data_IF_432588588955
#
_entry.id   IF_432588588955
#
_cell.length_a   1.000
_cell.length_b   1.000
_cell.length_c   1.000
_cell.angle_alpha   90.00
_cell.angle_beta   90.00
_cell.angle_gamma   90.00
#
_symmetry.space_group_name_H-M   'P 1'
#
loop_
_entity.id
_entity.type
_entity.pdbx_description
1 polymer ?
#
# COMPACT_ATOMS: atom_id res chain seq x y z
N UNK A 1 11.61 -28.75 2.62
CA UNK A 1 10.94 -27.62 3.25
C UNK A 1 10.14 -26.79 3.02
N UNK A 2 8.94 -27.13 3.34
CA UNK A 2 7.41 -26.20 2.79
C UNK A 2 8.38 -24.79 3.06
N UNK A 3 7.63 -23.84 1.84
CA UNK A 3 8.22 -22.28 1.72
C UNK A 3 6.69 -21.76 3.07
N UNK A 4 7.06 -21.07 3.62
CA UNK A 4 6.10 -20.39 4.96
C UNK A 4 5.69 -19.19 4.37
N UNK A 5 4.17 -19.32 3.98
CA UNK A 5 3.55 -17.99 3.26
C UNK A 5 3.01 -17.57 4.33
N UNK A 6 2.87 -15.90 5.13
CA UNK A 6 2.01 -15.42 6.14
C UNK A 6 0.78 -14.34 5.56
N UNK A 7 0.15 -14.08 6.40
CA UNK A 7 -0.95 -12.84 5.92
C UNK A 7 -0.27 -11.84 6.45
N UNK A 8 -0.20 -11.03 5.38
CA UNK A 8 -0.12 -9.48 6.01
C UNK A 8 -1.35 -8.34 5.19
N UNK A 9 -1.13 -7.36 5.79
CA UNK A 9 -1.56 -6.24 5.73
C UNK A 9 -1.09 -5.09 5.27
N UNK A 10 -0.99 -4.67 4.35
CA UNK A 10 -0.39 -3.37 3.70
C UNK A 10 -0.98 -2.28 3.67
N UNK A 11 -0.88 -1.08 4.52
CA UNK A 11 -2.27 0.12 4.73
C UNK A 11 -0.88 1.25 4.23
N UNK A 12 -1.42 1.93 3.30
CA UNK A 12 -0.46 3.16 2.53
C UNK A 12 -1.68 3.97 2.52
N UNK A 13 -0.88 5.20 2.61
CA UNK A 13 -1.59 6.37 2.44
C UNK A 13 -0.66 7.18 1.60
N UNK A 14 -1.80 7.93 -0.15
CA UNK A 14 -1.39 8.67 -1.41
C UNK A 14 -1.35 10.16 -0.92
N UNK A 15 -0.76 10.82 -1.43
CA UNK A 15 -1.11 12.13 -1.78
C UNK A 15 -2.43 12.24 -2.34
N UNK A 16 -3.58 12.73 -2.14
CA UNK A 16 -4.78 13.76 -2.77
C UNK A 16 -4.68 14.55 -3.62
N UNK A 17 -3.57 14.78 -3.98
CA UNK A 17 -3.27 16.05 -4.64
C UNK A 17 -2.57 15.55 -5.88
N UNK A 18 -2.68 14.14 -6.13
CA UNK A 18 -2.14 13.62 -7.35
C UNK A 18 -3.47 13.45 -8.63
N UNK A 19 -4.61 13.41 -8.11
CA UNK A 19 -5.87 13.58 -9.30
C UNK A 19 -6.37 11.85 -9.04
N UNK A 20 -7.78 11.63 -9.88
CA UNK A 20 -8.09 10.37 -9.59
C UNK A 20 -7.04 9.22 -10.26
N UNK A 21 -6.97 9.41 -11.34
CA UNK A 21 -5.81 8.71 -12.45
C UNK A 21 -4.54 8.46 -12.17
N UNK A 22 -3.81 9.12 -11.55
CA UNK A 22 -2.45 8.98 -10.49
C UNK A 22 -2.71 8.04 -9.07
N UNK A 23 -3.62 7.98 -8.82
CA UNK A 23 -4.08 7.66 -7.61
C UNK A 23 -4.67 6.05 -7.92
N UNK A 24 -5.51 6.28 -9.03
CA UNK A 24 -5.73 4.31 -9.43
C UNK A 24 -4.75 3.88 -10.08
N UNK A 25 -3.27 4.84 -10.66
CA UNK A 25 -2.37 4.02 -11.35
C UNK A 25 -1.71 3.12 -10.10
N UNK A 26 -1.65 4.32 -9.52
CA UNK A 26 -0.80 3.60 -8.31
C UNK A 26 -1.30 2.65 -7.49
N UNK A 27 -2.86 2.62 -7.16
CA UNK A 27 -3.18 1.21 -6.73
C UNK A 27 -2.80 0.02 -7.44
N UNK A 28 -3.25 0.27 -8.38
CA UNK A 28 -3.29 -0.94 -9.66
C UNK A 28 -1.86 -1.16 -9.68
N UNK A 29 -0.57 -0.34 -9.48
CA UNK A 29 0.79 -0.68 -9.65
C UNK A 29 1.02 -1.84 -8.66
N UNK A 30 0.70 -1.24 -7.46
CA UNK A 30 0.58 -2.32 -5.94
C UNK A 30 -0.04 -3.55 -5.88
N UNK A 31 -0.84 -3.41 -6.92
CA UNK A 31 -2.44 -4.42 -6.89
C UNK A 31 -1.25 -5.53 -7.17
N UNK A 32 -0.97 -5.51 -8.58
CA UNK A 32 -0.33 -6.01 -9.27
C UNK A 32 1.03 -6.95 -8.84
N UNK A 33 1.84 -6.11 -8.24
CA UNK A 33 2.83 -6.26 -7.53
C UNK A 33 2.60 -7.27 -6.69
N UNK A 34 1.76 -7.38 -5.49
CA UNK A 34 1.20 -8.61 -4.85
C UNK A 34 1.37 -9.05 -5.72
N UNK A 35 0.16 -9.33 -6.12
CA UNK A 35 -0.10 -10.66 -7.13
C UNK A 35 1.33 -11.12 -7.73
N UNK A 36 2.08 -10.64 -8.49
CA UNK A 36 3.25 -10.99 -8.94
C UNK A 36 3.71 -11.54 -8.30
N UNK A 37 3.85 -11.14 -6.32
CA UNK A 37 4.84 -12.39 -5.44
C UNK A 37 4.22 -12.92 -4.21
N UNK A 38 2.91 -13.18 -4.67
CA UNK A 38 1.90 -13.62 -3.76
C UNK A 38 0.55 -14.21 -4.06
N UNK A 39 -0.34 -14.03 -3.45
CA UNK A 39 -2.06 -13.91 -3.39
C UNK A 39 -2.42 -13.03 -2.79
N UNK A 40 -3.31 -11.69 -3.90
CA UNK A 40 -3.96 -11.27 -3.01
C UNK A 40 -5.43 -11.37 -2.80
N UNK A 41 -5.39 -11.17 -1.04
CA UNK A 41 -6.94 -11.65 -0.83
C UNK A 41 -7.89 -10.72 -1.01
N UNK A 42 -7.46 -8.93 -0.62
CA UNK A 42 -8.92 -8.15 -0.42
C UNK A 42 -7.47 -7.03 -0.57
N UNK A 43 -8.58 -5.67 -1.05
CA UNK A 43 -8.56 -4.51 -1.45
C UNK A 43 -9.02 -3.64 -0.72
N UNK A 44 -8.97 -2.89 -0.18
CA UNK A 44 -9.67 -1.75 0.30
C UNK A 44 -9.46 -0.55 0.46
N UNK A 45 -10.26 0.36 -0.37
CA UNK A 45 -9.90 1.40 -0.30
C UNK A 45 -11.29 2.45 0.17
N UNK A 46 -10.10 2.96 1.22
CA UNK A 46 -11.04 4.08 2.05
C UNK A 46 -10.91 5.16 1.39
N UNK A 47 -10.74 5.63 0.53
CA UNK A 47 -10.72 7.26 0.00
C UNK A 47 -10.20 8.00 0.83
N UNK A 48 -10.38 9.76 0.66
CA UNK A 48 -9.61 10.46 2.05
C UNK A 48 -10.53 10.62 2.98
N UNK A 49 -9.35 10.73 3.21
CA UNK A 49 -9.79 10.49 4.91
C UNK A 49 -8.50 11.70 6.10
N UNK A 50 -9.01 12.60 7.02
CA UNK A 50 -8.11 13.47 7.51
C UNK A 50 -6.97 12.47 7.98
N UNK A 51 -6.38 13.32 8.28
CA UNK A 51 -4.92 12.23 8.83
C UNK A 51 -5.09 13.23 10.45
N UNK A 52 -4.39 12.23 11.57
CA UNK A 52 -4.32 12.53 12.83
C UNK A 52 -3.58 13.73 12.92
N UNK A 53 -2.50 14.65 12.07
CA UNK A 53 -1.59 15.44 12.09
C UNK A 53 -1.23 15.50 10.72
N UNK A 54 -1.03 16.71 10.20
CA UNK A 54 -0.61 16.90 8.94
C UNK A 54 0.86 16.11 8.32
N UNK A 55 0.79 15.85 7.35
CA UNK A 55 1.82 15.12 6.54
C UNK A 55 2.40 16.28 5.59
N UNK A 56 3.52 16.45 5.20
CA UNK A 56 3.92 17.76 4.36
C UNK A 56 3.21 18.51 3.93
N UNK A 57 2.47 19.56 5.41
CA UNK A 57 1.47 20.33 4.97
C UNK A 57 0.09 19.26 4.58
N UNK A 58 -0.22 18.74 4.26
CA UNK A 58 -1.45 18.19 4.10
C UNK A 58 -2.32 17.46 5.14
N UNK A 59 -3.83 17.75 4.90
CA UNK A 59 -4.40 17.45 6.16
C UNK A 59 -5.00 16.29 6.00
N UNK A 60 -5.05 15.58 4.72
CA UNK A 60 -6.00 14.54 4.16
C UNK A 60 -4.90 13.53 3.40
N UNK A 61 -5.09 12.42 3.61
CA UNK A 61 -4.48 11.29 2.28
C UNK A 61 -5.64 10.23 2.04
N UNK A 62 -5.23 9.55 1.00
CA UNK A 62 -5.93 8.58 0.03
C UNK A 62 -5.95 7.34 0.92
N UNK A 63 -6.96 6.81 1.75
CA UNK A 63 -5.89 5.43 2.48
C UNK A 63 -6.74 4.47 1.70
N UNK A 64 -5.52 3.12 1.32
CA UNK A 64 -6.10 1.94 0.78
C UNK A 64 -5.13 0.75 1.70
N UNK A 65 -5.93 -0.25 1.81
CA UNK A 65 -5.59 -1.29 2.44
C UNK A 65 -5.40 -2.50 1.73
N UNK A 66 -4.70 -2.94 1.65
CA UNK A 66 -4.63 -4.58 0.85
C UNK A 66 -4.02 -5.33 1.80
N UNK A 67 -4.95 -6.92 1.77
CA UNK A 67 -4.57 -7.69 2.88
C UNK A 67 -3.91 -9.05 1.72
N UNK A 68 -3.10 -9.89 2.26
CA UNK A 68 -1.92 -10.46 1.07
C UNK A 68 -1.42 -11.67 2.02
N UNK A 69 -1.10 -12.37 1.21
CA UNK A 69 -0.07 -13.42 1.59
C UNK A 69 0.71 -13.82 0.52
N UNK A 70 2.17 -13.72 1.68
CA UNK A 70 3.48 -14.16 0.59
C UNK A 70 4.21 -14.66 0.87
N UNK A 71 5.56 -15.38 0.57
CA UNK A 71 6.64 -15.57 1.57
C UNK A 71 7.25 -14.16 2.29
N UNK A 72 7.96 -14.51 3.68
CA UNK A 72 8.34 -13.25 4.41
C UNK A 72 9.35 -12.33 4.32
N UNK A 73 9.98 -12.73 2.84
CA UNK A 73 10.74 -12.08 2.47
C UNK A 73 10.35 -10.40 1.42
N UNK A 74 8.95 -11.06 0.90
CA UNK A 74 8.32 -9.92 0.29
C UNK A 74 8.33 -8.80 0.52
N UNK A 75 7.20 -8.73 2.29
CA UNK A 75 6.89 -7.48 2.59
C UNK A 75 8.14 -6.32 2.60
N UNK A 76 9.30 -6.59 2.84
CA UNK A 76 10.53 -5.67 2.89
C UNK A 76 10.77 -5.49 1.79
N UNK A 77 10.76 -6.18 0.60
CA UNK A 77 10.53 -5.31 -0.74
C UNK A 77 9.56 -4.60 -1.09
N UNK A 78 8.58 -4.82 -0.42
CA UNK A 78 7.47 -3.71 -0.92
C UNK A 78 7.06 -2.40 0.34
N UNK A 79 7.96 -3.10 1.25
CA UNK A 79 7.99 -1.63 1.63
C UNK A 79 8.83 -0.85 1.03
N UNK A 80 10.06 -1.03 0.80
CA UNK A 80 10.79 -0.21 -0.04
C UNK A 80 10.21 0.53 -1.36
N UNK A 81 9.72 -0.15 -2.26
CA UNK A 81 8.94 -0.05 -3.40
C UNK A 81 7.96 1.38 -2.84
N UNK A 82 7.28 1.05 -1.44
CA UNK A 82 6.39 2.23 -0.87
C UNK A 82 7.34 3.30 -0.74
N UNK A 83 8.46 3.48 -0.48
CA UNK A 83 9.10 4.65 0.03
C UNK A 83 9.85 5.20 -1.59
N UNK A 84 10.27 4.43 -2.12
CA UNK A 84 11.02 5.35 -3.24
C UNK A 84 9.39 5.66 -4.57
N UNK A 85 8.61 5.20 -4.30
CA UNK A 85 7.54 5.24 -5.12
C UNK A 85 6.79 7.21 -4.69
N UNK A 86 7.40 7.96 -5.97
CA UNK A 86 6.36 9.50 -5.39
C UNK A 86 4.66 9.12 -5.29
N UNK A 87 4.37 10.03 -4.25
CA UNK A 87 2.48 10.15 -3.91
C UNK A 87 2.39 8.90 -3.42
N UNK A 88 3.53 8.42 -2.54
CA UNK A 88 3.27 7.93 -1.09
C UNK A 88 3.67 8.27 -0.52
N UNK A 89 2.52 8.47 0.65
CA UNK A 89 2.83 9.41 1.38
C UNK A 89 3.47 8.63 3.28
N UNK A 90 2.63 7.77 3.25
CA UNK A 90 3.13 6.73 4.03
C UNK A 90 2.50 5.73 4.16
N UNK A 91 3.74 4.36 4.64
CA UNK A 91 2.65 3.06 4.48
C UNK A 91 3.41 2.50 5.66
N UNK A 92 2.51 1.46 5.72
CA UNK A 92 2.62 0.17 7.02
C UNK A 92 2.16 -0.92 7.06
N UNK A 93 2.82 -1.87 7.15
CA UNK A 93 2.93 -3.57 6.55
C UNK A 93 3.39 -4.26 8.15
N UNK A 94 1.92 -4.82 8.23
CA UNK A 94 2.32 -5.92 9.56
C UNK A 94 1.45 -6.96 9.24
N UNK A 95 1.80 -8.60 10.12
CA UNK A 95 1.83 -9.07 10.03
C UNK A 95 0.25 -9.82 10.06
#
# INVERSE_FOLDING_TARGET
>A
MAKLNANYEAVYILDPTLGEEATAALVEKFKTLVESNGTLAEVDEWGKRHLAYPINDLTEGYYVLMTFTSVPGFPQELDRIFRITDGVMRSLIVC
#
